data_IF_182741685220
#
_entry.id   IF_182741685220
#
_cell.length_a   1.000
_cell.length_b   1.000
_cell.length_c   1.000
_cell.angle_alpha   90.00
_cell.angle_beta   90.00
_cell.angle_gamma   90.00
#
_symmetry.space_group_name_H-M   'P 1'
#
loop_
_entity.id
_entity.type
_entity.pdbx_description
1 polymer ?
#
# COMPACT_ATOMS: atom_id res chain seq x y z
N UNK A 1 -26.07 -12.33 -28.15
CA UNK A 1 -25.65 -10.84 -27.51
C UNK A 1 -25.91 -10.19 -26.45
N UNK A 2 -25.70 -9.47 -25.46
CA UNK A 2 -25.81 -9.60 -24.17
C UNK A 2 -26.33 -8.10 -24.47
N UNK A 3 -27.53 -7.74 -23.81
CA UNK A 3 -28.48 -6.59 -23.87
C UNK A 3 -28.32 -5.83 -22.75
N UNK A 4 -28.37 -5.94 -21.57
CA UNK A 4 -27.93 -5.61 -20.32
C UNK A 4 -27.66 -6.52 -19.51
N UNK A 5 -26.72 -5.09 -18.72
CA UNK A 5 -25.88 -5.67 -17.40
C UNK A 5 -26.31 -4.86 -16.56
N UNK A 6 -26.51 -5.44 -14.96
CA UNK A 6 -27.38 -4.42 -14.00
C UNK A 6 -26.70 -5.05 -12.74
N UNK A 7 -26.57 -4.02 -12.03
CA UNK A 7 -26.48 -4.49 -10.32
C UNK A 7 -27.23 -5.26 -9.63
N UNK A 8 -27.24 -6.48 -8.51
CA UNK A 8 -28.39 -6.75 -7.55
C UNK A 8 -27.66 -6.77 -6.73
N UNK A 9 -28.82 -6.89 -5.58
CA UNK A 9 -28.40 -7.02 -4.02
C UNK A 9 -28.17 -8.59 -3.75
N UNK A 10 -27.07 -8.89 -2.95
CA UNK A 10 -27.37 -10.47 -2.79
C UNK A 10 -28.03 -11.03 -1.79
N UNK A 11 -28.84 -10.13 -1.06
CA UNK A 11 -29.79 -10.42 0.13
C UNK A 11 -31.06 -10.84 -0.33
N UNK A 12 -31.48 -10.11 -1.42
CA UNK A 12 -33.17 -10.24 -1.89
C UNK A 12 -33.08 -10.39 -3.33
N UNK A 13 -31.90 -10.90 -4.30
CA UNK A 13 -31.39 -10.74 -5.65
C UNK A 13 -32.39 -9.79 -6.31
N UNK A 14 -32.39 -8.68 -5.79
CA UNK A 14 -33.37 -7.41 -6.68
C UNK A 14 -32.33 -7.23 -7.22
N UNK A 15 -32.61 -6.55 -8.34
CA UNK A 15 -31.77 -5.70 -9.40
C UNK A 15 -31.85 -4.05 -9.12
N UNK A 16 -30.85 -3.47 -9.55
CA UNK A 16 -30.56 -2.38 -8.96
C UNK A 16 -30.69 -1.11 -10.09
N UNK A 17 -29.55 -0.43 -10.61
CA UNK A 17 -29.22 0.25 -11.45
C UNK A 17 -28.58 -0.24 -12.52
N UNK A 18 -28.37 -0.22 -13.76
CA UNK A 18 -27.81 -0.46 -14.90
C UNK A 18 -26.40 -0.38 -15.20
N UNK A 19 -25.34 -0.99 -15.00
CA UNK A 19 -24.24 -0.89 -15.15
C UNK A 19 -23.27 -0.13 -16.39
N UNK A 20 -23.33 1.30 -16.93
CA UNK A 20 -23.07 1.58 -17.76
C UNK A 20 -21.86 1.58 -18.44
N UNK A 21 -20.74 1.10 -17.39
CA UNK A 21 -19.28 0.96 -17.89
C UNK A 21 -19.19 -0.39 -17.88
N UNK A 22 -20.51 -1.49 -18.10
CA UNK A 22 -20.13 -3.43 -18.32
C UNK A 22 -20.01 -3.44 -17.03
N UNK A 23 -19.32 -4.61 -17.59
CA UNK A 23 -18.53 -5.46 -16.41
C UNK A 23 -16.92 -6.02 -16.81
N UNK A 24 -16.48 -5.78 -16.21
CA UNK A 24 -14.81 -6.30 -15.94
C UNK A 24 -14.61 -7.30 -15.10
N UNK A 25 -14.14 -8.46 -15.52
CA UNK A 25 -14.63 -9.65 -14.09
C UNK A 25 -12.83 -9.66 -14.36
N UNK A 26 -12.09 -9.66 -13.30
CA UNK A 26 -10.96 -10.56 -13.58
C UNK A 26 -10.85 -12.01 -12.78
N UNK A 27 -10.16 -12.53 -12.87
CA UNK A 27 -9.54 -13.64 -12.30
C UNK A 27 -9.35 -13.95 -10.67
N UNK A 28 -9.93 -14.74 -10.05
CA UNK A 28 -10.38 -14.93 -8.81
C UNK A 28 -9.27 -15.60 -8.23
N UNK A 29 -8.03 -15.86 -8.75
CA UNK A 29 -7.13 -16.47 -8.65
C UNK A 29 -5.33 -16.28 -8.92
N UNK A 30 -5.10 -16.20 -8.21
CA UNK A 30 -2.98 -15.74 -9.41
C UNK A 30 -2.98 -16.82 -9.82
N UNK A 31 -2.97 -17.85 -9.94
CA UNK A 31 -3.04 -18.90 -10.73
C UNK A 31 -3.91 -19.57 -11.04
N UNK A 32 -3.66 -19.83 -12.84
CA UNK A 32 -4.69 -19.56 -13.68
C UNK A 32 -4.82 -21.15 -14.29
N UNK A 33 -5.61 -22.10 -14.27
CA UNK A 33 -5.55 -23.88 -15.19
C UNK A 33 -5.30 -23.49 -16.31
N UNK A 34 -4.79 -23.18 -16.74
CA UNK A 34 -4.64 -22.74 -18.18
C UNK A 34 -4.35 -24.38 -18.92
N UNK A 35 -4.35 -24.98 -20.02
CA UNK A 35 -3.94 -26.31 -20.42
C UNK A 35 -2.21 -26.74 -20.40
N UNK A 36 -1.45 -25.75 -20.57
CA UNK A 36 -0.18 -26.00 -20.08
C UNK A 36 -0.08 -25.85 -18.72
N UNK A 37 -0.44 -25.19 -17.53
CA UNK A 37 -0.36 -25.07 -16.35
C UNK A 37 -0.91 -26.50 -15.41
N UNK A 38 -2.11 -27.05 -16.22
CA UNK A 38 -2.64 -28.46 -15.98
C UNK A 38 -1.84 -29.33 -16.89
N UNK A 39 -0.66 -29.28 -18.02
CA UNK A 39 -0.12 -30.16 -18.43
C UNK A 39 1.13 -30.11 -17.63
N UNK A 40 1.68 -29.67 -17.31
CA UNK A 40 2.86 -29.12 -16.14
C UNK A 40 2.86 -29.79 -14.94
N UNK A 41 1.09 -29.59 -14.44
CA UNK A 41 0.47 -30.43 -12.95
C UNK A 41 1.01 -31.94 -13.48
N UNK A 42 0.43 -32.30 -14.38
CA UNK A 42 0.02 -33.71 -15.18
C UNK A 42 1.52 -34.46 -14.70
N UNK A 43 2.58 -33.85 -15.34
CA UNK A 43 4.28 -34.40 -15.39
C UNK A 43 5.17 -34.31 -14.16
N UNK A 44 4.48 -33.13 -13.19
CA UNK A 44 5.02 -33.35 -12.09
C UNK A 44 4.25 -34.29 -11.01
N UNK A 45 3.02 -34.50 -11.35
CA UNK A 45 2.38 -35.71 -10.10
C UNK A 45 3.07 -37.04 -10.65
N UNK A 46 3.41 -37.39 -11.51
CA UNK A 46 4.24 -38.30 -12.30
C UNK A 46 5.60 -38.38 -11.44
N UNK A 47 6.16 -37.49 -11.46
CA UNK A 47 7.60 -37.15 -10.68
C UNK A 47 7.54 -37.41 -9.41
N UNK A 48 6.92 -36.82 -8.88
CA UNK A 48 6.51 -36.42 -7.24
C UNK A 48 5.08 -37.38 -6.65
N UNK A 49 5.05 -38.11 -6.80
CA UNK A 49 3.62 -38.99 -6.73
C UNK A 49 3.48 -38.62 -5.26
N UNK A 50 4.23 -38.09 -4.28
CA UNK A 50 3.61 -36.98 -2.70
C UNK A 50 3.02 -35.90 -2.99
N UNK A 51 3.47 -35.22 -4.04
CA UNK A 51 2.10 -34.08 -4.11
C UNK A 51 0.87 -34.60 -5.20
N UNK A 52 0.75 -35.78 -5.74
CA UNK A 52 -0.23 -36.39 -6.65
C UNK A 52 -1.39 -36.04 -6.29
N UNK A 53 -1.88 -35.96 -4.88
CA UNK A 53 -3.60 -35.48 -4.54
C UNK A 53 -3.52 -34.14 -5.55
N UNK A 54 -2.42 -33.61 -5.27
CA UNK A 54 -2.50 -32.05 -5.26
C UNK A 54 -2.69 -31.44 -6.80
N UNK A 55 -1.58 -32.09 -7.48
CA UNK A 55 -1.18 -32.07 -8.54
C UNK A 55 -1.87 -32.75 -9.68
N UNK A 56 -2.56 -33.44 -9.38
CA UNK A 56 -3.44 -34.32 -9.81
C UNK A 56 -4.70 -33.59 -10.03
N UNK A 57 -5.29 -32.92 -9.02
CA UNK A 57 -6.38 -32.01 -8.86
C UNK A 57 -6.24 -30.92 -9.81
N UNK A 58 -5.11 -29.99 -9.91
CA UNK A 58 -4.65 -29.33 -10.65
C UNK A 58 -4.47 -29.54 -12.26
N UNK A 59 -3.72 -30.78 -12.63
CA UNK A 59 -4.31 -31.42 -13.96
C UNK A 59 -5.98 -31.72 -14.05
N UNK A 60 -6.85 -31.67 -13.25
CA UNK A 60 -8.22 -31.81 -13.55
C UNK A 60 -8.63 -30.37 -14.10
N UNK A 61 -8.00 -29.68 -14.03
CA UNK A 61 -8.50 -28.44 -13.75
C UNK A 61 -9.32 -27.90 -12.82
N UNK A 62 -9.29 -28.86 -11.58
CA UNK A 62 -9.73 -28.35 -10.45
C UNK A 62 -9.46 -27.72 -9.27
N UNK A 63 -9.67 -25.96 -9.08
CA UNK A 63 -8.66 -25.17 -8.09
C UNK A 63 -8.73 -25.81 -6.89
N UNK A 64 -7.67 -25.92 -6.03
CA UNK A 64 -7.86 -26.12 -4.85
C UNK A 64 -6.84 -25.52 -3.87
N UNK A 65 -7.33 -25.21 -2.69
CA UNK A 65 -6.08 -24.27 -1.83
C UNK A 65 -4.68 -24.62 -1.69
N UNK A 66 -4.27 -23.28 -1.82
CA UNK A 66 -2.82 -23.34 -1.22
C UNK A 66 -2.27 -23.96 -3.14
N UNK A 67 -2.90 -24.01 -3.57
CA UNK A 67 -2.05 -24.34 -5.58
C UNK A 67 -0.92 -22.80 -5.95
N UNK A 68 -1.36 -21.75 -5.55
CA UNK A 68 -0.28 -20.79 -5.44
C UNK A 68 0.80 -21.06 -4.74
N UNK A 69 0.94 -21.74 -4.05
CA UNK A 69 1.99 -22.14 -3.35
C UNK A 69 3.21 -22.81 -4.23
N UNK A 70 2.46 -23.86 -5.56
CA UNK A 70 3.26 -24.07 -6.61
C UNK A 70 3.32 -23.46 -7.81
N UNK A 71 3.08 -22.09 -7.63
CA UNK A 71 2.84 -21.16 -9.10
C UNK A 71 4.32 -21.16 -9.59
N UNK A 72 5.40 -21.17 -9.08
CA UNK A 72 6.89 -20.91 -9.25
C UNK A 72 7.19 -22.38 -10.42
N UNK A 73 6.73 -23.54 -10.03
CA UNK A 73 6.67 -24.89 -10.85
C UNK A 73 5.94 -24.70 -11.85
N UNK A 74 5.13 -24.52 -11.90
CA UNK A 74 3.59 -24.30 -12.99
C UNK A 74 3.70 -23.43 -13.85
N UNK A 75 4.26 -22.19 -13.96
CA UNK A 75 4.69 -21.04 -14.88
C UNK A 75 5.97 -21.08 -15.53
N UNK A 76 6.03 -20.03 -15.73
CA UNK A 76 6.98 -20.18 -16.60
C UNK A 76 8.00 -18.64 -15.87
N UNK A 77 7.64 -17.65 -15.66
CA UNK A 77 8.07 -16.69 -14.81
C UNK A 77 6.90 -16.04 -13.48
N UNK A 78 8.22 -15.58 -12.65
CA UNK A 78 7.14 -15.13 -11.44
C UNK A 78 7.42 -13.17 -12.00
N UNK A 79 6.36 -12.43 -11.68
CA UNK A 79 6.64 -11.03 -12.06
C UNK A 79 6.92 -10.53 -10.35
N UNK A 80 7.87 -9.10 -10.14
CA UNK A 80 7.22 -8.30 -9.27
C UNK A 80 6.43 -7.25 -9.95
N UNK A 81 5.92 -6.61 -8.57
CA UNK A 81 4.89 -5.07 -8.34
C UNK A 81 5.41 -4.36 -9.50
N UNK A 82 6.72 -4.33 -9.22
CA UNK A 82 7.59 -3.29 -9.98
C UNK A 82 7.88 -3.47 -11.69
N UNK A 83 7.33 -4.74 -12.06
CA UNK A 83 7.61 -4.71 -13.56
C UNK A 83 6.55 -4.84 -14.44
N UNK A 84 5.34 -4.98 -13.45
CA UNK A 84 4.17 -4.45 -14.13
C UNK A 84 2.93 -2.71 -13.78
N UNK A 85 4.11 -2.39 -13.57
CA UNK A 85 3.97 -0.90 -13.11
C UNK A 85 4.08 0.19 -14.69
N UNK A 86 3.60 0.88 -14.73
CA UNK A 86 3.59 1.85 -15.56
C UNK A 86 4.57 2.17 -16.34
N UNK A 87 5.25 2.94 -17.71
CA UNK A 87 6.26 3.22 -17.37
C UNK A 87 6.47 4.72 -17.16
N UNK A 88 7.14 5.22 -16.43
CA UNK A 88 7.98 6.49 -16.02
C UNK A 88 7.30 6.14 -14.46
N UNK A 89 7.11 5.57 -13.55
CA UNK A 89 6.70 5.08 -12.31
C UNK A 89 7.58 5.63 -11.53
N UNK A 90 7.89 5.99 -9.97
CA UNK A 90 8.62 6.12 -9.59
C UNK A 90 8.31 5.44 -7.70
N UNK A 91 9.24 4.56 -7.17
CA UNK A 91 9.20 4.25 -6.31
C UNK A 91 9.59 5.29 -4.94
N UNK A 92 8.72 5.97 -3.96
CA UNK A 92 9.10 5.89 -2.41
C UNK A 92 8.91 5.38 -1.73
N UNK A 93 9.73 4.99 -1.13
CA UNK A 93 10.36 4.48 0.38
C UNK A 93 9.99 5.16 1.84
N UNK A 94 9.13 5.17 2.47
CA UNK A 94 8.71 5.63 3.68
C UNK A 94 9.22 5.23 4.94
N UNK A 95 10.17 5.53 6.04
CA UNK A 95 11.05 5.11 6.25
C UNK A 95 11.92 4.19 6.17
N UNK A 96 13.00 3.95 5.44
CA UNK A 96 13.32 3.29 4.62
C UNK A 96 14.31 2.20 5.76
N UNK A 97 14.58 2.18 6.92
CA UNK A 97 15.12 1.25 8.03
C UNK A 97 14.20 0.58 8.38
N UNK A 98 13.19 1.34 9.04
CA UNK A 98 12.08 0.06 9.57
C UNK A 98 11.87 -0.60 8.17
N UNK A 99 11.41 -0.36 6.65
CA UNK A 99 11.24 -1.29 5.08
C UNK A 99 12.00 -2.39 5.99
N UNK A 100 13.59 -1.72 5.26
CA UNK A 100 14.57 -2.74 5.55
C UNK A 100 14.82 -3.96 6.61
N UNK A 101 14.47 -3.74 7.64
CA UNK A 101 13.97 -4.74 8.94
C UNK A 101 12.94 -5.78 8.77
N UNK A 102 11.68 -5.16 8.05
CA UNK A 102 10.39 -5.68 8.46
C UNK A 102 10.92 -6.64 6.48
N UNK A 103 11.59 -5.93 5.46
CA UNK A 103 11.89 -7.44 5.01
C UNK A 103 12.20 -8.27 5.04
N UNK A 104 13.59 -7.98 5.81
CA UNK A 104 14.79 -8.96 6.50
C UNK A 104 13.81 -9.93 7.15
N UNK A 105 12.80 -9.73 8.02
CA UNK A 105 12.04 -10.29 8.63
C UNK A 105 10.85 -11.29 7.51
N UNK A 106 10.40 -10.59 7.13
CA UNK A 106 9.60 -11.25 5.97
C UNK A 106 10.06 -12.18 5.04
N UNK A 107 11.61 -12.36 4.36
CA UNK A 107 12.61 -13.17 3.57
C UNK A 107 12.47 -14.44 4.50
N UNK A 108 13.19 -14.19 6.02
CA UNK A 108 13.85 -15.20 6.32
C UNK A 108 12.20 -15.72 7.24
N UNK A 109 11.35 -15.27 7.44
CA UNK A 109 9.69 -16.00 7.80
C UNK A 109 9.42 -16.80 6.64
N UNK A 110 9.37 -16.46 5.51
CA UNK A 110 8.62 -16.68 4.42
C UNK A 110 9.97 -18.22 3.63
N UNK A 111 11.08 -18.27 4.45
CA UNK A 111 11.90 -19.60 3.85
C UNK A 111 11.49 -20.45 5.11
N UNK A 112 11.31 -20.00 6.53
CA UNK A 112 11.37 -21.01 6.97
C UNK A 112 9.96 -21.86 7.14
N UNK A 113 9.02 -20.76 6.41
CA UNK A 113 7.26 -21.67 6.36
C UNK A 113 7.88 -22.60 5.00
N UNK A 114 8.20 -22.01 4.08
CA UNK A 114 8.68 -23.53 2.59
C UNK A 114 9.10 -24.49 3.21
N UNK A 115 10.37 -24.08 4.24
CA UNK A 115 10.70 -25.61 4.56
C UNK A 115 9.78 -26.33 5.25
N UNK A 116 9.25 -25.61 6.36
CA UNK A 116 8.35 -26.70 7.41
C UNK A 116 7.55 -27.01 6.48
N UNK A 117 6.52 -26.16 5.18
CA UNK A 117 5.54 -26.86 4.63
C UNK A 117 6.20 -28.02 4.11
N UNK A 118 6.73 -28.13 3.64
CA UNK A 118 7.67 -29.54 3.27
C UNK A 118 7.96 -30.54 3.95
N UNK A 119 8.56 -30.32 4.92
CA UNK A 119 9.06 -31.51 6.43
C UNK A 119 7.69 -32.07 6.71
N UNK A 120 6.66 -31.47 6.72
CA UNK A 120 5.32 -31.64 7.30
C UNK A 120 4.76 -32.88 6.30
N UNK A 121 4.80 -33.08 4.88
CA UNK A 121 4.21 -33.41 3.43
C UNK A 121 5.74 -34.70 3.31
N UNK A 122 6.55 -34.23 3.21
CA UNK A 122 8.07 -35.34 2.84
C UNK A 122 8.29 -35.96 4.08
N UNK A 123 8.18 -37.43 4.12
CA UNK A 123 8.67 -37.73 5.19
C UNK A 123 9.92 -38.01 5.06
N UNK A 124 10.83 -37.21 5.12
CA UNK A 124 12.26 -37.06 4.84
C UNK A 124 13.08 -35.95 5.26
N UNK A 125 12.41 -34.74 5.52
CA UNK A 125 12.48 -33.17 5.11
C UNK A 125 13.61 -32.31 4.11
N UNK A 126 13.33 -32.93 2.88
CA UNK A 126 14.16 -32.67 2.14
C UNK A 126 12.80 -32.02 1.21
N UNK A 127 12.76 -30.72 0.49
CA UNK A 127 11.16 -30.50 -0.33
C UNK A 127 11.34 -31.03 -1.60
N UNK A 128 10.43 -31.74 -1.84
CA UNK A 128 10.27 -32.68 -3.25
C UNK A 128 10.27 -31.53 -4.70
N UNK A 129 10.32 -30.21 -4.02
CA UNK A 129 10.45 -29.64 -5.53
C UNK A 129 10.83 -28.28 -4.73
N UNK A 130 11.51 -27.68 -5.94
CA UNK A 130 12.64 -26.18 -5.40
C UNK A 130 11.36 -25.27 -5.94
N UNK A 131 10.70 -24.74 -4.89
CA UNK A 131 9.56 -23.25 -5.22
C UNK A 131 10.39 -21.88 -4.66
N UNK A 132 11.62 -22.01 -4.40
CA UNK A 132 12.26 -20.99 -3.96
C UNK A 132 12.28 -19.43 -4.51
N UNK A 133 11.48 -19.61 -6.01
CA UNK A 133 11.34 -18.37 -6.70
C UNK A 133 9.86 -17.77 -6.58
N UNK A 134 9.01 -18.48 -5.32
CA UNK A 134 7.60 -18.08 -4.53
C UNK A 134 7.87 -17.07 -3.35
N UNK A 135 9.17 -17.15 -2.91
CA UNK A 135 9.73 -16.52 -1.56
C UNK A 135 10.08 -14.92 -1.94
N UNK A 136 10.02 -14.60 -1.11
CA UNK A 136 9.87 -13.27 -1.43
C UNK A 136 11.25 -12.68 -1.41
N UNK A 137 11.70 -11.55 -2.29
CA UNK A 137 12.71 -10.42 -2.70
C UNK A 137 13.14 -9.99 -1.66
N UNK A 138 14.68 -9.70 -1.43
CA UNK A 138 15.39 -8.63 -0.81
C UNK A 138 15.19 -7.30 -0.97
N UNK A 139 14.64 -6.60 -0.33
CA UNK A 139 14.43 -4.78 -0.67
C UNK A 139 15.88 -4.16 -1.28
N UNK A 140 16.96 -5.03 -1.16
CA UNK A 140 18.44 -4.63 -1.66
C UNK A 140 18.11 -5.40 -3.56
N UNK A 141 17.34 -6.92 -3.74
CA UNK A 141 16.79 -6.81 -4.81
C UNK A 141 16.03 -6.30 -5.34
N UNK A 142 14.92 -6.11 -5.07
CA UNK A 142 13.60 -5.01 -5.41
C UNK A 142 14.17 -4.06 -6.02
N UNK A 143 15.12 -3.29 -5.35
CA UNK A 143 15.90 -1.76 -5.89
C UNK A 143 16.87 -2.60 -6.84
N UNK A 144 18.00 -3.24 -6.67
CA UNK A 144 18.74 -3.13 -8.00
C UNK A 144 17.52 -3.49 -9.33
N UNK A 145 16.49 -4.32 -9.51
CA UNK A 145 15.58 -4.37 -10.39
C UNK A 145 14.70 -3.47 -10.46
N UNK A 146 14.27 -2.15 -9.51
CA UNK A 146 14.02 -0.43 -10.25
C UNK A 146 15.03 -0.41 -11.13
N UNK A 147 16.29 -0.36 -10.51
CA UNK A 147 17.28 0.49 -11.13
C UNK A 147 17.53 -0.13 -12.60
N UNK A 148 17.35 -1.73 -13.07
CA UNK A 148 17.58 -1.90 -14.39
C UNK A 148 15.97 -1.84 -15.08
N UNK A 149 15.12 -1.73 -14.68
CA UNK A 149 13.98 -0.83 -14.99
C UNK A 149 13.76 0.85 -15.47
N UNK A 150 14.79 1.42 -14.61
CA UNK A 150 15.08 2.61 -15.26
C UNK A 150 14.45 3.57 -13.89
N UNK A 151 13.26 2.65 -13.12
CA UNK A 151 12.11 3.54 -12.25
C UNK A 151 13.23 4.40 -11.01
N UNK A 152 12.94 5.42 -10.87
CA UNK A 152 13.07 6.25 -10.16
C UNK A 152 13.12 5.60 -8.68
N UNK A 153 13.98 5.51 -7.38
CA UNK A 153 14.14 5.42 -6.22
C UNK A 153 14.49 6.85 -5.24
N UNK A 154 13.01 7.19 -4.58
CA UNK A 154 13.22 8.00 -3.43
C UNK A 154 12.84 7.28 -2.14
N UNK A 155 13.21 7.86 -0.90
CA UNK A 155 13.44 7.47 0.06
C UNK A 155 13.04 8.49 0.81
N UNK A 156 11.76 8.70 2.30
CA UNK A 156 11.72 10.03 3.18
C UNK A 156 12.08 9.40 4.28
N UNK A 157 12.37 9.87 5.87
CA UNK A 157 12.74 9.59 7.25
C UNK A 157 12.57 10.82 7.42
N UNK A 158 12.22 10.15 8.93
CA UNK A 158 11.46 11.79 9.84
C UNK A 158 12.84 11.75 10.86
N UNK A 159 14.02 11.18 10.52
CA UNK A 159 15.33 10.80 11.24
C UNK A 159 16.05 11.76 10.00
N UNK A 160 16.40 13.12 10.42
CA UNK A 160 17.24 13.70 9.48
C UNK A 160 18.70 13.64 10.01
N UNK A 161 19.71 13.04 9.05
CA UNK A 161 21.16 13.04 9.77
C UNK A 161 21.33 14.35 9.70
N UNK A 162 22.91 14.29 10.20
CA UNK A 162 23.29 15.98 11.05
C UNK A 162 23.87 16.56 9.95
N UNK A 163 23.54 17.64 9.35
CA UNK A 163 24.32 18.20 8.68
C UNK A 163 25.18 18.07 7.84
N UNK A 164 26.44 17.53 8.22
CA UNK A 164 27.46 16.92 7.98
C UNK A 164 27.47 16.08 7.44
N UNK A 165 26.61 15.28 7.86
CA UNK A 165 26.70 13.38 7.03
C UNK A 165 25.51 13.48 5.57
N UNK A 166 25.09 14.85 5.57
CA UNK A 166 23.67 14.64 4.43
C UNK A 166 24.69 14.39 2.86
N UNK A 167 24.78 13.02 2.41
CA UNK A 167 25.09 12.58 1.23
C UNK A 167 24.23 14.17 0.33
N UNK A 168 25.08 14.17 -1.06
CA UNK A 168 24.72 14.98 -2.24
C UNK A 168 23.14 14.64 -2.66
N UNK A 169 22.55 13.87 -2.54
CA UNK A 169 21.41 13.33 -2.59
C UNK A 169 20.00 13.47 -2.24
N UNK A 170 20.67 14.14 -0.80
CA UNK A 170 19.52 14.27 -0.27
C UNK A 170 18.90 15.62 0.24
N UNK A 171 17.92 15.75 0.51
CA UNK A 171 16.85 16.37 0.62
C UNK A 171 16.36 16.87 1.90
N UNK A 172 16.58 17.72 2.93
CA UNK A 172 16.54 18.17 4.12
C UNK A 172 15.11 19.14 4.01
N UNK A 173 14.17 18.60 4.77
CA UNK A 173 12.98 19.56 4.66
C UNK A 173 13.14 20.39 5.76
N UNK A 174 12.21 21.34 6.18
CA UNK A 174 12.37 22.16 7.31
C UNK A 174 10.55 21.84 8.08
N UNK A 175 10.48 21.03 7.21
CA UNK A 175 8.64 19.93 8.02
C UNK A 175 9.22 19.71 9.09
N UNK A 176 8.20 20.00 9.85
CA UNK A 176 8.39 19.14 11.70
C UNK A 176 7.03 19.25 12.32
N UNK A 177 6.61 17.90 12.91
CA UNK A 177 5.87 17.74 13.77
C UNK A 177 5.15 18.90 14.44
N UNK A 178 3.83 19.62 14.48
CA UNK A 178 3.31 20.78 15.60
C UNK A 178 3.63 19.61 16.94
N UNK A 179 3.61 20.60 18.06
CA UNK A 179 3.50 20.16 19.51
C UNK A 179 1.97 20.15 19.74
N UNK A 180 2.21 18.67 20.23
CA UNK A 180 0.99 18.47 20.67
C UNK A 180 0.18 19.24 21.76
N UNK A 181 -0.83 19.85 21.83
CA UNK A 181 -1.70 20.86 22.64
C UNK A 181 -2.11 20.11 24.03
N UNK A 182 -2.46 18.53 23.59
CA UNK A 182 -2.85 17.65 24.72
C UNK A 182 -4.38 18.32 25.57
N UNK A 183 -5.21 18.71 24.76
CA UNK A 183 -6.20 19.86 25.76
C UNK A 183 -5.97 20.78 25.64
N UNK A 184 -5.25 21.94 25.91
CA UNK A 184 -4.92 23.08 26.02
C UNK A 184 -5.27 23.80 25.19
N UNK A 185 -6.73 24.18 24.83
CA UNK A 185 -7.52 25.02 23.85
C UNK A 185 -7.02 26.35 23.69
N UNK A 186 -6.60 26.99 24.89
CA UNK A 186 -6.41 28.65 24.96
C UNK A 186 -4.52 28.45 24.36
N UNK A 187 -3.66 27.57 24.50
CA UNK A 187 -1.92 27.20 23.84
C UNK A 187 -2.55 27.50 22.43
N UNK A 188 -3.53 26.66 22.07
CA UNK A 188 -3.78 26.43 20.64
C UNK A 188 -4.16 27.46 20.12
N UNK A 189 -5.00 28.54 20.49
CA UNK A 189 -6.09 29.66 20.00
C UNK A 189 -4.63 30.81 20.01
N UNK A 190 -3.77 30.68 20.92
CA UNK A 190 -2.78 31.91 21.30
C UNK A 190 -1.62 31.53 20.43
N UNK A 191 -1.29 29.84 19.92
CA UNK A 191 0.05 30.31 19.01
C UNK A 191 -0.82 30.21 17.69
N UNK A 192 -2.14 30.12 16.79
CA UNK A 192 -2.74 30.40 16.08
C UNK A 192 -2.55 31.77 15.75
N UNK A 193 -3.03 32.98 16.68
CA UNK A 193 -2.81 34.11 16.24
C UNK A 193 -1.73 34.84 16.02
N UNK A 194 -0.30 34.12 16.73
CA UNK A 194 0.74 34.35 16.55
C UNK A 194 1.47 34.22 15.35
N UNK A 195 0.87 32.82 14.70
CA UNK A 195 1.34 32.23 13.38
C UNK A 195 0.17 33.51 12.31
N UNK A 196 -0.68 33.72 12.22
CA UNK A 196 -1.99 35.04 11.73
C UNK A 196 -0.95 36.14 11.57
N UNK A 197 -0.63 36.94 12.14
CA UNK A 197 -0.22 37.80 12.97
C UNK A 197 1.55 37.68 12.23
N UNK A 198 2.15 36.51 11.79
CA UNK A 198 3.53 36.81 11.28
C UNK A 198 3.41 36.45 10.04
N UNK A 199 2.35 36.67 9.67
CA UNK A 199 2.00 36.03 8.19
C UNK A 199 1.49 34.47 7.33
N UNK A 200 1.93 33.44 8.58
CA UNK A 200 1.54 32.37 8.40
C UNK A 200 0.71 32.19 7.44
N UNK A 201 0.80 30.65 6.69
CA UNK A 201 -0.65 30.16 5.96
C UNK A 201 -1.38 29.11 7.10
N UNK A 202 -2.38 29.18 7.78
CA UNK A 202 -2.78 27.87 8.36
C UNK A 202 -4.33 27.37 7.95
N UNK A 203 -4.22 26.42 8.08
CA UNK A 203 -5.39 25.68 8.19
C UNK A 203 -5.45 24.65 9.19
N UNK A 204 -6.88 23.88 9.37
CA UNK A 204 -7.33 23.24 10.50
C UNK A 204 -7.42 22.31 9.53
N UNK A 205 -7.34 20.53 10.08
CA UNK A 205 -8.40 19.71 9.00
C UNK A 205 -9.03 18.54 10.04
N UNK A 206 -10.38 18.64 10.01
CA UNK A 206 -11.35 17.78 10.74
C UNK A 206 -12.38 16.82 9.56
N UNK A 207 -12.41 15.88 10.28
CA UNK A 207 -12.75 14.55 10.11
C UNK A 207 -14.43 14.66 8.67
N UNK A 208 -15.40 15.77 9.49
CA UNK A 208 -16.68 16.12 8.84
C UNK A 208 -16.97 17.39 9.07
N UNK A 209 -18.14 17.89 8.20
CA UNK A 209 -18.68 18.94 8.11
C UNK A 209 -19.10 19.86 9.08
N UNK A 210 -19.86 18.58 10.19
CA UNK A 210 -20.05 19.36 11.84
C UNK A 210 -19.08 20.12 12.30
N UNK A 211 -18.11 19.21 12.11
CA UNK A 211 -16.83 19.89 12.98
C UNK A 211 -16.15 21.02 12.30
N UNK A 212 -15.99 20.80 11.36
CA UNK A 212 -15.56 21.95 10.67
C UNK A 212 -16.58 23.22 11.07
N UNK A 213 -17.43 23.19 10.56
CA UNK A 213 -18.41 24.58 11.05
C UNK A 213 -18.12 24.93 12.43
N UNK A 214 -18.25 23.96 13.44
CA UNK A 214 -18.26 24.28 14.94
C UNK A 214 -17.05 25.20 15.44
N UNK A 215 -15.94 24.82 14.43
CA UNK A 215 -14.25 25.40 14.49
C UNK A 215 -14.22 26.54 14.31
N UNK A 216 -14.72 27.01 13.33
CA UNK A 216 -15.32 28.43 12.51
C UNK A 216 -15.90 29.18 13.64
N UNK A 217 -16.64 28.80 14.18
CA UNK A 217 -17.80 29.04 14.94
C UNK A 217 -17.03 29.69 16.20
N UNK A 218 -15.86 28.47 16.72
CA UNK A 218 -15.03 28.65 17.95
C UNK A 218 -14.11 29.77 17.87
N UNK A 219 -13.07 29.86 16.28
CA UNK A 219 -11.99 30.53 16.22
C UNK A 219 -12.66 31.30 16.11
N UNK A 220 -14.05 32.41 15.50
CA UNK A 220 -14.63 33.80 15.29
C UNK A 220 -15.37 33.99 16.53
N UNK A 221 -15.35 33.28 17.48
CA UNK A 221 -15.46 33.80 19.03
C UNK A 221 -14.96 34.28 19.96
N UNK A 222 -13.37 33.49 18.99
CA UNK A 222 -12.03 34.07 20.14
C UNK A 222 -11.34 34.82 19.04
N UNK A 223 -12.44 35.73 18.17
CA UNK A 223 -11.48 37.12 17.46
C UNK A 223 -10.43 36.16 16.60
N UNK A 224 -10.29 35.59 15.84
CA UNK A 224 -9.70 34.19 15.17
C UNK A 224 -10.25 34.31 13.59
N UNK A 225 -10.05 35.58 12.42
CA UNK A 225 -10.70 34.88 11.11
C UNK A 225 -10.76 33.58 10.68
N UNK A 226 -11.67 32.95 10.62
CA UNK A 226 -11.64 31.26 9.52
C UNK A 226 -13.08 31.64 8.93
N UNK A 227 -12.62 30.63 7.77
CA UNK A 227 -13.84 30.48 6.37
C UNK A 227 -13.60 28.36 6.61
N UNK A 228 -14.66 28.34 6.37
CA UNK A 228 -15.12 26.69 6.09
C UNK A 228 -14.82 26.63 4.47
N UNK A 229 -13.80 25.78 3.46
CA UNK A 229 -13.13 25.54 3.00
C UNK A 229 -12.97 24.35 2.04
N UNK A 230 -14.37 23.47 2.07
CA UNK A 230 -14.64 22.11 1.56
C UNK A 230 -13.59 21.38 0.53
N UNK A 231 -13.57 22.13 -0.40
CA UNK A 231 -12.11 21.76 -1.33
C UNK A 231 -11.34 23.19 -1.33
N UNK A 232 -9.99 22.55 -0.39
CA UNK A 232 -8.94 23.53 0.05
C UNK A 232 -8.02 23.21 -1.12
N UNK A 233 -7.91 24.78 -2.54
CA UNK A 233 -7.10 24.78 -3.48
C UNK A 233 -6.24 25.82 -3.24
N UNK A 234 -6.59 26.67 -2.31
CA UNK A 234 -5.51 28.39 -1.89
C UNK A 234 -5.47 28.35 -0.49
N UNK A 235 -4.39 28.52 -0.42
CA UNK A 235 -4.11 28.92 1.37
C UNK A 235 -3.76 30.61 1.57
N UNK A 236 -4.41 31.49 1.79
CA UNK A 236 -4.22 32.52 2.01
C UNK A 236 -3.44 33.05 3.64
N UNK A 237 -3.14 34.17 3.21
CA UNK A 237 -2.54 34.22 5.01
C UNK A 237 -3.51 35.29 5.42
N UNK A 238 -3.34 35.04 6.92
CA UNK A 238 -4.27 36.16 7.56
C UNK A 238 -5.90 35.41 8.42
N UNK A 239 -5.83 34.56 7.66
CA UNK A 239 -7.15 33.78 8.03
C UNK A 239 -7.04 32.17 8.03
N UNK A 240 -7.72 31.68 8.97
CA UNK A 240 -7.75 30.07 9.27
C UNK A 240 -8.57 29.44 8.01
N UNK A 241 -8.49 28.50 7.08
CA UNK A 241 -8.66 27.45 6.54
C UNK A 241 -8.91 26.29 7.33
N UNK A 242 -10.34 26.11 7.42
CA UNK A 242 -11.12 24.86 8.12
C UNK A 242 -11.54 24.22 6.87
N UNK A 243 -10.78 22.59 6.79
CA UNK A 243 -11.46 22.03 5.80
C UNK A 243 -11.54 20.42 6.14
N UNK A 244 -12.13 19.41 5.33
CA UNK A 244 -12.56 18.17 5.64
C UNK A 244 -11.85 17.39 4.97
N UNK A 245 -10.90 16.37 5.72
CA UNK A 245 -10.03 15.57 5.47
C UNK A 245 -9.57 14.49 6.35
N UNK A 246 -8.81 13.57 5.95
CA UNK A 246 -8.26 12.82 7.00
C UNK A 246 -6.85 12.68 7.39
N UNK A 247 -6.50 13.55 8.15
CA UNK A 247 -4.65 13.94 8.18
C UNK A 247 -4.81 13.48 9.81
N UNK A 248 -3.85 12.27 10.49
CA UNK A 248 -3.79 11.64 11.65
C UNK A 248 -2.65 12.63 12.35
N UNK A 249 -1.85 13.58 11.63
CA UNK A 249 -0.94 14.95 11.99
C UNK A 249 -0.60 15.62 11.11
N UNK A 250 -0.97 16.69 11.93
CA UNK A 250 -0.22 18.34 10.81
C UNK A 250 1.44 18.20 11.11
N UNK A 251 1.40 19.38 10.48
CA UNK A 251 2.95 19.83 10.24
C UNK A 251 3.17 20.99 10.27
N UNK A 252 4.28 21.47 10.55
CA UNK A 252 5.05 23.20 10.51
C UNK A 252 5.92 23.50 9.53
N UNK A 253 6.01 24.29 8.70
CA UNK A 253 6.72 24.42 7.59
C UNK A 253 7.35 25.83 7.60
N UNK A 254 8.64 26.29 8.53
CA UNK A 254 8.77 27.80 8.29
C UNK A 254 9.26 28.29 7.16
N UNK A 255 9.77 27.20 6.13
CA UNK A 255 9.85 27.96 4.57
C UNK A 255 9.15 28.57 3.94
#
# INVERSE_FOLDING_TARGET
DVEEIRYFKIADQRSLEVADHGLWAPPCRELLLTDEVRGRAAALAEAHPELGELLGKIAEGIAVEGMESLAPVLVDDMELLIDVLPEGSMALVCDPERVRTRASDLVATSQEFLQASWAATAGGGEAPIDVGAASLRSIADVRDRARELGMMWWSTSPFAADDADLDEDTLKLSMHAPEAYRGDTARALADTKGWLADGWRTVYVTEGQGLATRTVEVLGGEGIAARFVPDLTEIEPSVVHVSCGAIDQGFVDPA
#
